data_IF_030912848587
#
_entry.id   IF_030912848587
#
_cell.length_a   1.000
_cell.length_b   1.000
_cell.length_c   1.000
_cell.angle_alpha   90.00
_cell.angle_beta   90.00
_cell.angle_gamma   90.00
#
_symmetry.space_group_name_H-M   'P 1'
#
loop_
_entity.id
_entity.type
_entity.pdbx_description
1 polymer ?
#
# COMPACT_ATOMS: atom_id res chain seq x y z
N UNK A 1 6.00 -19.17 3.28
CA UNK A 1 6.38 -18.35 1.78
C UNK A 1 5.84 -16.96 2.29
N UNK A 2 6.71 -16.33 1.61
CA UNK A 2 6.15 -14.36 1.86
C UNK A 2 5.14 -13.85 0.84
N UNK A 3 4.00 -13.79 1.17
CA UNK A 3 2.59 -13.31 0.62
C UNK A 3 3.11 -12.16 -0.05
N UNK A 4 3.22 -11.74 -1.57
CA UNK A 4 3.09 -10.55 -2.29
C UNK A 4 1.76 -9.65 -1.75
N UNK A 5 2.44 -8.52 -1.15
CA UNK A 5 1.22 -7.88 0.00
C UNK A 5 0.45 -6.62 -1.89
N UNK A 6 1.22 -6.88 -3.37
CA UNK A 6 0.64 -5.80 -4.11
C UNK A 6 1.64 -6.41 -4.99
N UNK A 7 0.70 -6.44 -6.28
CA UNK A 7 1.39 -7.03 -7.54
C UNK A 7 1.04 -5.49 -8.53
N UNK A 8 1.84 -5.53 -9.47
CA UNK A 8 1.48 -4.07 -10.51
C UNK A 8 2.73 -4.03 -11.64
N UNK A 9 2.93 -2.60 -11.79
CA UNK A 9 4.44 -2.62 -12.49
C UNK A 9 4.90 -1.23 -12.35
N UNK A 10 6.07 -0.94 -12.84
CA UNK A 10 6.92 0.23 -12.61
C UNK A 10 6.55 0.96 -14.27
N UNK A 11 5.94 1.79 -14.16
CA UNK A 11 5.65 2.97 -15.76
C UNK A 11 6.85 4.17 -15.21
N UNK A 12 7.23 4.21 -16.72
CA UNK A 12 7.41 5.56 -16.86
C UNK A 12 8.10 5.83 -18.36
N UNK A 13 7.70 6.58 -18.96
CA UNK A 13 7.38 6.69 -20.94
C UNK A 13 6.89 5.88 -21.49
N UNK A 14 7.31 5.15 -22.14
CA UNK A 14 7.18 3.63 -22.79
C UNK A 14 7.16 2.82 -22.07
N UNK A 15 8.23 2.46 -20.86
CA UNK A 15 8.99 1.52 -20.20
C UNK A 15 7.68 0.87 -19.27
N UNK A 16 7.49 -0.36 -19.31
CA UNK A 16 6.35 -1.30 -18.55
C UNK A 16 7.52 -2.16 -17.64
N UNK A 17 7.32 -2.07 -16.46
CA UNK A 17 8.14 -3.38 -15.44
C UNK A 17 7.58 -3.94 -14.66
N UNK A 18 6.59 -5.41 -14.71
CA UNK A 18 5.80 -6.19 -13.80
C UNK A 18 6.90 -6.64 -12.90
N UNK A 19 6.33 -5.75 -11.07
CA UNK A 19 6.60 -6.31 -10.42
C UNK A 19 5.87 -6.64 -9.08
N UNK A 20 6.33 -7.24 -7.91
CA UNK A 20 5.56 -7.61 -7.07
C UNK A 20 6.09 -7.14 -5.76
N UNK A 21 5.19 -6.38 -4.89
CA UNK A 21 5.60 -5.87 -3.63
C UNK A 21 5.44 -6.13 -2.05
N UNK A 22 6.44 -6.39 -1.62
CA UNK A 22 6.91 -7.01 -0.13
C UNK A 22 7.19 -6.46 0.92
N UNK A 23 6.78 -6.51 2.11
CA UNK A 23 6.96 -5.63 3.15
C UNK A 23 8.54 -6.12 3.81
N UNK A 24 9.50 -5.14 3.62
CA UNK A 24 10.75 -5.03 4.36
C UNK A 24 11.18 -5.10 5.67
N UNK A 25 10.12 -4.72 6.37
CA UNK A 25 10.04 -5.07 7.76
C UNK A 25 8.78 -5.50 7.98
N UNK A 26 8.73 -6.41 9.40
CA UNK A 26 7.90 -6.82 10.39
C UNK A 26 8.14 -6.41 11.55
N UNK A 27 6.66 -6.27 12.15
CA UNK A 27 6.27 -5.44 13.18
C UNK A 27 5.62 -7.17 14.00
N UNK A 28 6.55 -7.19 14.82
CA UNK A 28 5.90 -7.87 16.26
C UNK A 28 5.54 -7.54 17.16
N UNK A 29 4.45 -7.78 16.90
CA UNK A 29 3.38 -7.63 18.39
C UNK A 29 2.76 -8.81 18.82
N UNK A 30 2.52 -8.86 20.22
CA UNK A 30 2.07 -9.84 20.63
C UNK A 30 0.36 -9.89 20.36
N UNK A 31 -0.15 -10.64 20.34
CA UNK A 31 -1.63 -10.81 20.21
C UNK A 31 -2.41 -11.10 20.65
N UNK A 32 -3.34 -10.84 21.11
CA UNK A 32 -4.16 -11.19 23.08
C UNK A 32 -5.48 -11.73 22.78
N UNK A 33 -6.16 -12.77 23.11
CA UNK A 33 -7.55 -13.14 22.98
C UNK A 33 -8.02 -13.07 23.85
N UNK A 34 -9.25 -12.36 23.57
CA UNK A 34 -10.34 -11.86 24.74
C UNK A 34 -10.93 -13.06 25.53
N UNK A 35 -10.84 -13.23 26.44
CA UNK A 35 -11.31 -15.40 26.91
C UNK A 35 -12.56 -14.64 28.29
N UNK A 36 -13.62 -15.30 28.17
CA UNK A 36 -14.57 -14.92 29.36
C UNK A 36 -13.87 -16.13 30.52
N UNK A 37 -13.76 -14.80 31.35
CA UNK A 37 -13.52 -15.38 32.84
C UNK A 37 -13.57 -16.34 33.21
N UNK A 38 -14.79 -16.66 33.25
CA UNK A 38 -15.28 -18.04 33.80
C UNK A 38 -15.44 -19.25 33.55
N UNK A 39 -15.78 -19.23 32.17
CA UNK A 39 -15.73 -20.14 31.13
C UNK A 39 -14.38 -20.69 30.20
N UNK A 40 -13.77 -19.29 30.18
CA UNK A 40 -11.95 -19.47 29.03
C UNK A 40 -12.47 -19.69 27.70
N UNK A 41 -13.78 -19.25 27.71
CA UNK A 41 -14.30 -19.31 26.21
C UNK A 41 -13.98 -18.18 25.22
N UNK A 42 -13.83 -18.22 23.73
CA UNK A 42 -13.62 -17.08 23.46
C UNK A 42 -14.93 -15.99 22.78
N UNK A 43 -14.30 -14.21 23.38
CA UNK A 43 -15.97 -13.56 23.40
C UNK A 43 -15.47 -13.18 21.72
N UNK A 44 -17.22 -13.34 21.16
CA UNK A 44 -17.29 -12.71 20.12
C UNK A 44 -18.13 -11.72 20.26
N UNK A 45 -17.72 -10.50 19.00
CA UNK A 45 -18.28 -9.42 19.30
C UNK A 45 -19.28 -9.62 18.16
N UNK A 46 -20.60 -8.79 17.67
CA UNK A 46 -21.56 -8.78 17.28
C UNK A 46 -21.93 -6.97 16.82
N UNK A 47 -22.16 -6.66 15.34
CA UNK A 47 -22.41 -5.45 15.08
C UNK A 47 -24.02 -5.29 15.64
N UNK A 48 -24.67 -4.01 15.97
CA UNK A 48 -25.68 -3.85 16.67
C UNK A 48 -26.01 -2.44 15.89
N UNK A 49 -27.16 -2.26 15.74
CA UNK A 49 -27.78 -0.90 15.02
C UNK A 49 -28.07 -0.31 16.52
N UNK A 50 -28.00 0.99 16.73
CA UNK A 50 -28.48 2.20 18.13
C UNK A 50 -29.75 1.92 17.95
N UNK A 51 -30.44 2.39 17.05
CA UNK A 51 -31.77 2.70 16.97
C UNK A 51 -33.00 1.09 17.18
N UNK A 52 -32.23 0.36 16.69
CA UNK A 52 -32.76 -1.12 16.23
C UNK A 52 -32.35 -1.82 17.18
N UNK A 53 -31.30 -2.00 18.01
CA UNK A 53 -30.83 -2.93 18.99
C UNK A 53 -30.52 -4.37 18.02
N UNK A 54 -30.97 -4.53 16.81
CA UNK A 54 -30.73 -5.78 15.74
C UNK A 54 -29.46 -5.75 15.33
N UNK A 55 -28.86 -7.15 15.53
CA UNK A 55 -27.73 -7.17 14.73
C UNK A 55 -27.45 -6.84 13.36
N UNK A 56 -26.17 -6.87 12.52
CA UNK A 56 -26.50 -5.80 11.00
C UNK A 56 -25.05 -6.23 10.62
N UNK A 57 -25.60 -7.02 9.15
CA UNK A 57 -24.55 -7.43 8.94
C UNK A 57 -23.36 -6.46 8.00
N UNK A 58 -22.17 -7.54 7.57
CA UNK A 58 -21.24 -5.89 7.48
C UNK A 58 -21.48 -5.74 5.71
N UNK A 59 -22.69 -5.82 4.82
CA UNK A 59 -23.18 -5.44 3.93
C UNK A 59 -24.09 -4.39 4.24
N UNK A 60 -24.99 -4.33 5.27
CA UNK A 60 -26.00 -3.51 5.35
C UNK A 60 -25.38 -2.12 6.46
N UNK A 61 -23.85 -2.09 6.18
CA UNK A 61 -22.87 -1.41 6.83
C UNK A 61 -22.62 0.06 6.27
N UNK A 62 -22.64 1.13 5.94
CA UNK A 62 -22.81 1.90 4.84
C UNK A 62 -21.46 2.85 5.60
N UNK A 63 -20.67 3.95 5.09
CA UNK A 63 -19.53 4.49 5.71
C UNK A 63 -20.00 5.95 5.07
N UNK A 64 -19.96 6.84 6.38
CA UNK A 64 -19.82 7.87 6.45
C UNK A 64 -18.99 8.81 7.11
N UNK A 65 -18.66 10.16 6.83
CA UNK A 65 -18.08 10.92 7.28
C UNK A 65 -18.95 12.33 7.30
N UNK A 66 -18.57 12.62 8.52
CA UNK A 66 -19.06 14.44 8.99
C UNK A 66 -18.41 15.33 8.21
N UNK A 67 -19.16 16.37 7.87
CA UNK A 67 -18.03 17.79 7.42
C UNK A 67 -19.26 18.78 7.00
N UNK A 68 -18.92 20.02 7.79
CA UNK A 68 -19.34 21.03 8.22
C UNK A 68 -20.72 20.61 8.86
N UNK A 69 -20.74 20.00 9.57
CA UNK A 69 -22.20 19.29 10.70
C UNK A 69 -23.48 18.28 9.88
N UNK A 70 -22.95 18.31 8.28
CA UNK A 70 -23.88 17.46 7.88
C UNK A 70 -22.82 15.85 7.33
N UNK A 71 -23.22 15.22 7.73
CA UNK A 71 -23.15 13.60 7.62
C UNK A 71 -23.28 13.11 6.20
N UNK A 72 -22.23 13.14 5.20
CA UNK A 72 -22.40 12.28 4.18
C UNK A 72 -21.69 10.73 3.92
N UNK A 73 -22.83 10.16 3.15
CA UNK A 73 -22.71 8.84 3.01
C UNK A 73 -21.90 8.37 2.34
N UNK A 74 -21.26 7.73 2.04
CA UNK A 74 -20.04 7.48 1.62
C UNK A 74 -20.29 5.74 0.58
N UNK A 75 -20.05 5.10 -0.35
CA UNK A 75 -20.43 4.22 -0.97
C UNK A 75 -19.02 3.69 -1.50
N UNK A 76 -19.15 2.23 -2.03
CA UNK A 76 -18.06 1.70 -2.49
C UNK A 76 -17.51 2.14 -3.56
N UNK A 77 -18.39 1.93 -4.71
CA UNK A 77 -18.50 3.00 -5.50
C UNK A 77 -18.12 4.37 -5.60
N UNK A 78 -18.13 4.99 -4.87
CA UNK A 78 -17.66 6.38 -4.52
C UNK A 78 -16.34 6.08 -4.48
N UNK A 79 -15.92 5.23 -3.98
CA UNK A 79 -13.72 5.20 -3.77
C UNK A 79 -13.15 5.13 -5.15
N UNK A 80 -14.16 3.72 -5.85
CA UNK A 80 -14.13 3.52 -7.13
C UNK A 80 -13.61 4.47 -8.26
N UNK A 81 -15.06 5.48 -8.57
CA UNK A 81 -14.75 6.83 -8.88
C UNK A 81 -13.83 7.68 -8.70
N UNK A 82 -13.24 7.57 -7.58
CA UNK A 82 -12.27 8.84 -6.90
C UNK A 82 -10.57 8.34 -6.84
N UNK A 83 -10.76 6.84 -6.71
CA UNK A 83 -9.18 6.64 -7.30
C UNK A 83 -8.55 6.80 -8.77
N UNK A 84 -7.55 6.69 -8.58
CA UNK A 84 -6.69 7.25 -9.95
C UNK A 84 -7.13 6.18 -10.80
N UNK A 85 -6.63 6.36 -12.68
CA UNK A 85 -6.94 5.37 -13.48
C UNK A 85 -6.02 4.02 -13.65
N UNK A 86 -4.70 4.34 -13.15
CA UNK A 86 -4.03 3.59 -13.19
C UNK A 86 -3.46 3.08 -11.84
N UNK A 87 -4.83 2.14 -10.97
CA UNK A 87 -4.79 1.50 -9.93
C UNK A 87 -3.22 0.62 -9.36
N UNK A 88 -2.64 -0.18 -10.69
CA UNK A 88 -2.01 -1.00 -10.05
C UNK A 88 -0.50 -0.86 -10.91
N UNK A 89 -0.01 0.86 -11.17
CA UNK A 89 1.28 1.19 -11.01
C UNK A 89 1.75 2.04 -10.01
N UNK A 90 3.10 2.36 -10.44
CA UNK A 90 4.29 3.05 -9.72
C UNK A 90 4.68 3.80 -10.78
N UNK A 91 3.72 5.28 -11.07
CA UNK A 91 4.44 5.97 -12.33
C UNK A 91 5.29 6.69 -11.48
N UNK A 92 6.60 6.20 -12.15
CA UNK A 92 7.75 7.24 -11.77
C UNK A 92 7.42 8.61 -12.78
N UNK A 93 7.31 9.70 -12.03
CA UNK A 93 7.34 10.89 -12.24
C UNK A 93 8.95 11.69 -12.78
N UNK A 94 9.79 11.50 -11.68
CA UNK A 94 11.08 12.21 -11.97
C UNK A 94 12.07 11.35 -11.50
N UNK A 95 13.53 11.31 -11.90
CA UNK A 95 14.72 10.82 -11.12
C UNK A 95 15.25 12.18 -10.41
N UNK A 96 15.96 11.64 -9.24
CA UNK A 96 16.42 12.55 -8.26
C UNK A 96 17.27 12.12 -7.62
N UNK A 97 18.93 13.04 -7.30
CA UNK A 97 20.19 12.56 -6.39
C UNK A 97 19.08 11.67 -5.31
N UNK A 98 19.65 10.95 -4.64
CA UNK A 98 19.39 10.32 -3.52
C UNK A 98 19.88 11.05 -2.29
N UNK A 99 21.43 11.88 -2.32
CA UNK A 99 21.12 12.66 -1.75
C UNK A 99 20.20 13.95 -1.43
N UNK A 100 19.74 14.25 -1.53
CA UNK A 100 18.49 15.14 -2.27
C UNK A 100 17.30 15.21 -1.28
N UNK A 101 16.92 13.94 -1.24
CA UNK A 101 16.23 13.37 0.02
C UNK A 101 16.28 12.76 1.11
N UNK A 102 16.01 13.26 2.41
CA UNK A 102 16.34 13.06 3.44
C UNK A 102 15.47 11.84 3.99
N UNK A 103 15.91 11.45 4.96
CA UNK A 103 15.48 9.60 5.08
C UNK A 103 13.76 10.00 6.63
N UNK A 104 14.12 11.58 6.98
CA UNK A 104 13.15 11.49 7.42
C UNK A 104 11.88 11.74 6.92
N UNK A 105 11.55 11.84 5.87
CA UNK A 105 10.57 11.38 4.63
C UNK A 105 10.25 10.09 4.48
N UNK A 106 10.91 8.88 4.91
CA UNK A 106 10.72 7.72 4.77
C UNK A 106 9.37 7.51 6.05
N UNK A 107 8.33 6.87 5.67
CA UNK A 107 7.65 5.72 6.63
C UNK A 107 7.44 4.21 6.62
N UNK A 108 6.95 4.26 4.96
CA UNK A 108 7.40 2.41 5.34
C UNK A 108 8.02 1.99 4.25
N UNK A 109 8.71 1.20 4.30
CA UNK A 109 9.72 -0.12 3.23
C UNK A 109 9.35 -0.73 2.64
N UNK A 110 9.15 -1.59 1.22
CA UNK A 110 9.23 -2.52 0.52
C UNK A 110 10.04 -2.93 -0.07
N UNK A 111 10.14 -4.11 -0.23
CA UNK A 111 11.05 -4.51 -1.39
C UNK A 111 10.10 -5.28 -2.48
N UNK A 112 10.59 -4.53 -4.11
CA UNK A 112 10.04 -4.83 -5.06
C UNK A 112 10.83 -6.29 -5.76
N UNK A 113 9.84 -7.40 -5.85
CA UNK A 113 10.83 -8.10 -6.89
C UNK A 113 10.04 -8.08 -8.54
N UNK A 114 11.10 -8.43 -9.60
CA UNK A 114 10.35 -8.82 -10.75
C UNK A 114 9.24 -9.88 -11.19
N UNK A 115 8.15 -9.60 -12.01
CA UNK A 115 7.40 -10.61 -11.92
C UNK A 115 7.59 -11.21 -13.59
N UNK A 116 7.13 -12.29 -13.92
CA UNK A 116 7.65 -12.82 -14.93
C UNK A 116 7.90 -12.12 -15.96
N UNK A 117 9.04 -11.86 -17.27
CA UNK A 117 9.06 -11.24 -18.34
C UNK A 117 9.87 -9.40 -17.71
N UNK A 118 9.63 -9.54 -16.69
CA UNK A 118 9.93 -8.11 -15.97
C UNK A 118 11.80 -7.74 -15.71
N UNK A 119 12.50 -9.02 -15.71
CA UNK A 119 13.45 -9.37 -15.33
C UNK A 119 14.75 -8.24 -15.83
N UNK A 120 14.79 -8.72 -16.61
CA UNK A 120 15.89 -7.73 -17.59
C UNK A 120 15.81 -6.40 -17.42
N UNK A 121 14.18 -5.68 -17.52
CA UNK A 121 13.98 -4.27 -17.49
C UNK A 121 14.47 -4.12 -16.01
N UNK A 122 13.93 -4.39 -14.74
CA UNK A 122 13.56 -4.43 -13.50
C UNK A 122 15.70 -4.08 -13.06
N UNK A 123 16.40 -5.09 -12.99
CA UNK A 123 17.85 -5.07 -13.36
C UNK A 123 18.78 -4.12 -13.72
N UNK A 124 18.03 -3.58 -14.94
CA UNK A 124 19.02 -2.62 -15.83
C UNK A 124 18.45 -1.35 -14.64
N UNK A 125 16.94 -0.76 -14.36
CA UNK A 125 16.79 0.30 -13.55
C UNK A 125 17.52 0.46 -11.89
N UNK A 126 17.47 -0.99 -11.68
CA UNK A 126 18.27 -0.84 -10.88
C UNK A 126 19.70 -0.39 -10.47
N UNK A 127 20.26 -1.32 -11.58
CA UNK A 127 21.60 -0.91 -12.07
C UNK A 127 22.00 1.02 -12.50
N UNK A 128 21.25 1.38 -13.21
CA UNK A 128 21.38 2.33 -14.02
C UNK A 128 20.95 3.38 -12.26
N UNK A 129 19.91 3.42 -11.95
CA UNK A 129 19.69 4.46 -10.15
C UNK A 129 21.23 4.07 -9.03
N UNK A 130 21.45 3.09 -9.17
CA UNK A 130 22.55 2.36 -8.92
C UNK A 130 23.67 3.29 -9.20
N UNK A 131 24.26 3.42 -10.45
CA UNK A 131 25.27 3.66 -10.82
C UNK A 131 25.37 5.41 -10.93
N UNK A 132 24.02 5.53 -11.01
CA UNK A 132 24.32 7.26 -11.38
C UNK A 132 23.63 8.03 -9.84
N UNK A 133 23.61 7.27 -9.10
CA UNK A 133 23.17 7.54 -7.06
C UNK A 133 21.82 8.75 -7.39
N UNK A 134 21.00 7.76 -7.89
CA UNK A 134 19.51 8.66 -7.85
C UNK A 134 18.53 7.60 -7.23
N UNK A 135 17.58 8.35 -7.14
CA UNK A 135 15.95 7.69 -6.85
C UNK A 135 15.26 8.16 -7.51
N UNK A 136 14.28 7.04 -7.81
CA UNK A 136 12.46 7.62 -8.40
C UNK A 136 11.40 7.94 -8.28
N UNK A 137 11.16 9.11 -8.02
CA UNK A 137 10.14 9.55 -7.08
C UNK A 137 9.24 9.07 -8.37
N UNK A 138 8.02 9.00 -7.49
CA UNK A 138 6.28 8.69 -8.27
C UNK A 138 5.71 8.29 -7.56
N UNK A 139 4.13 8.09 -8.25
CA UNK A 139 2.64 7.71 -7.19
C UNK A 139 2.48 6.39 -7.53
N UNK A 140 2.21 6.07 -6.59
CA UNK A 140 1.40 4.65 -6.63
C UNK A 140 0.07 4.59 -5.95
N UNK A 141 -0.70 3.54 -6.11
CA UNK A 141 -1.87 3.38 -5.18
C UNK A 141 -1.96 2.11 -4.52
N UNK A 142 -2.06 2.38 -3.49
CA UNK A 142 -2.11 0.73 -2.58
C UNK A 142 -3.28 1.29 -1.04
N UNK A 143 -3.72 0.20 -1.05
CA UNK A 143 -4.75 0.11 -0.13
C UNK A 143 -5.95 1.51 -0.19
N UNK A 144 -6.29 1.66 -1.87
CA UNK A 144 -7.24 2.72 -1.64
C UNK A 144 -6.89 3.78 -1.65
N UNK A 145 -5.75 4.04 -1.61
CA UNK A 145 -5.37 5.56 -1.16
C UNK A 145 -3.94 5.58 -2.44
N UNK A 146 -3.83 6.66 -3.17
CA UNK A 146 -2.45 7.17 -3.48
C UNK A 146 -1.45 7.63 -2.68
N UNK A 147 -0.41 7.41 -2.92
CA UNK A 147 0.81 7.64 -2.67
C UNK A 147 1.68 8.07 -2.87
N UNK A 148 2.81 9.08 -2.71
CA UNK A 148 4.08 9.48 -3.23
C UNK A 148 5.28 8.59 -2.53
N UNK A 149 5.68 7.73 -3.85
CA UNK A 149 7.21 6.91 -3.05
C UNK A 149 8.60 7.55 -3.57
N UNK A 150 9.31 7.47 -2.85
CA UNK A 150 11.11 7.07 -3.72
C UNK A 150 11.33 5.83 -4.05
N UNK A 151 11.44 5.07 -5.39
CA UNK A 151 11.95 4.07 -5.40
C UNK A 151 13.26 4.27 -5.53
N UNK A 152 14.29 3.44 -4.52
CA UNK A 152 16.02 3.70 -4.75
C UNK A 152 16.80 1.93 -4.88
N UNK A 153 17.50 1.71 -5.37
CA UNK A 153 18.34 0.64 -5.39
C UNK A 153 18.98 0.35 -4.26
N UNK A 154 18.78 -0.63 -3.32
CA UNK A 154 18.97 -1.04 -2.08
C UNK A 154 19.97 -2.40 -2.16
N UNK A 155 21.15 -2.86 -2.11
CA UNK A 155 21.79 -4.41 -2.21
C UNK A 155 21.58 -4.35 -4.05
N UNK A 156 20.97 -5.86 -4.28
CA UNK A 156 20.43 -6.36 -5.23
C UNK A 156 18.63 -6.48 -5.32
N UNK A 157 18.21 -5.25 -4.77
CA UNK A 157 17.08 -4.79 -5.05
C UNK A 157 16.29 -3.58 -4.99
N UNK A 158 15.23 -3.00 -5.79
CA UNK A 158 14.43 -2.34 -5.35
C UNK A 158 13.60 -2.08 -4.34
N UNK A 159 14.17 -0.76 -3.60
CA UNK A 159 13.31 -0.24 -2.14
C UNK A 159 12.32 0.30 -2.81
N UNK A 160 10.93 0.33 -2.55
CA UNK A 160 9.93 1.45 -2.19
C UNK A 160 9.89 2.20 -1.10
N UNK A 161 10.00 3.09 -0.60
CA UNK A 161 9.58 4.14 0.40
C UNK A 161 8.62 4.62 -0.55
N UNK A 162 7.71 4.66 0.92
CA UNK A 162 6.62 5.72 0.88
C UNK A 162 6.79 6.77 2.30
#
# INVERSE_FOLDING_TARGET
MMRALWKGSIGFGLVNIPVSLYSATEESTLSFVSLDKKTKSRIRYKKVSESGGKEVSNEDILKAYEIGGNMVTVEEEDFEKALPAKKDHIDIVQFVKQAEIDALYYEKSYYLAPEKGGDRAYVLLREALKKEAKGALGLFVFHKREWVCLLKPQDDFLVLHR
#
